data_IF_343808352417
#
_entry.id   IF_343808352417
#
_cell.length_a   1.000
_cell.length_b   1.000
_cell.length_c   1.000
_cell.angle_alpha   90.00
_cell.angle_beta   90.00
_cell.angle_gamma   90.00
#
_symmetry.space_group_name_H-M   'P 1'
#
loop_
_entity.id
_entity.type
_entity.pdbx_description
1 polymer ?
#
# COMPACT_ATOMS: atom_id res chain seq x y z
N UNK A 1 -13.99 -16.01 8.92
CA UNK A 1 -13.89 -15.35 7.70
C UNK A 1 -13.26 -14.15 7.94
N UNK A 2 -11.94 -13.99 7.31
CA UNK A 2 -11.16 -13.06 7.51
C UNK A 2 -11.73 -11.83 6.84
N UNK A 3 -12.06 -10.75 7.48
CA UNK A 3 -12.98 -9.46 6.80
C UNK A 3 -12.72 -9.01 5.90
N UNK A 4 -13.37 -8.33 4.87
CA UNK A 4 -13.13 -8.03 3.40
C UNK A 4 -12.25 -6.48 3.55
N UNK A 5 -11.35 -6.16 4.70
CA UNK A 5 -10.39 -5.30 4.76
C UNK A 5 -9.95 -5.00 4.05
N UNK A 6 -9.38 -5.50 2.56
CA UNK A 6 -8.16 -5.58 1.94
C UNK A 6 -7.74 -4.70 0.42
N UNK A 7 -8.91 -4.59 0.08
CA UNK A 7 -9.07 -4.38 -1.11
C UNK A 7 -8.85 -2.76 -1.49
N UNK A 8 -9.64 -1.80 -0.63
CA UNK A 8 -9.95 -0.31 -0.91
C UNK A 8 -8.75 -0.38 0.00
N UNK A 9 -7.63 -0.75 1.37
CA UNK A 9 -6.64 -0.68 1.74
C UNK A 9 -5.30 0.18 0.55
N UNK A 10 -5.21 -1.28 -0.46
CA UNK A 10 -4.54 -1.78 -0.74
C UNK A 10 -4.07 -0.34 -1.81
N UNK A 11 -5.40 -0.22 -2.83
CA UNK A 11 -5.63 1.01 -3.99
C UNK A 11 -5.55 1.77 -3.35
N UNK A 12 -5.78 2.43 -1.96
CA UNK A 12 -5.60 3.95 -1.49
C UNK A 12 -4.09 3.95 -0.98
N UNK A 13 -3.52 2.85 -0.74
CA UNK A 13 -2.24 3.13 -0.59
C UNK A 13 -1.14 3.09 -2.26
N UNK A 14 -1.69 2.41 -3.12
CA UNK A 14 -1.20 2.52 -4.22
C UNK A 14 -1.56 3.34 -5.38
N UNK A 15 -2.56 4.35 -5.19
CA UNK A 15 -2.62 5.70 -5.61
C UNK A 15 -1.63 6.31 -5.33
N UNK A 16 -1.10 7.17 -4.24
CA UNK A 16 0.01 7.76 -4.09
C UNK A 16 1.59 7.02 -4.39
N UNK A 17 1.88 6.32 -4.41
CA UNK A 17 2.71 5.78 -5.27
C UNK A 17 2.80 5.23 -6.55
N UNK A 18 1.82 5.67 -7.47
CA UNK A 18 1.43 5.64 -8.97
C UNK A 18 1.49 7.36 -9.06
N UNK A 19 1.07 7.72 -8.40
CA UNK A 19 0.75 9.39 -8.78
C UNK A 19 2.99 9.85 -8.51
N UNK A 20 3.90 9.36 -7.71
CA UNK A 20 5.06 9.65 -7.83
C UNK A 20 5.37 9.80 -6.17
N UNK A 21 4.46 9.32 -5.07
CA UNK A 21 5.06 9.74 -4.25
C UNK A 21 6.32 8.66 -3.23
N UNK A 22 6.58 9.05 -2.49
CA UNK A 22 7.71 7.93 -2.38
C UNK A 22 7.44 6.60 -1.18
N UNK A 23 7.60 5.28 -1.70
CA UNK A 23 7.39 4.49 -0.77
C UNK A 23 7.37 4.40 0.74
N UNK A 24 8.33 5.13 1.39
CA UNK A 24 8.41 5.56 2.92
C UNK A 24 7.36 6.48 3.15
N UNK A 25 6.93 7.16 2.50
CA UNK A 25 6.29 8.00 2.94
C UNK A 25 4.75 7.43 3.59
N UNK A 26 4.21 6.51 1.92
CA UNK A 26 3.22 5.72 1.95
C UNK A 26 3.29 4.80 3.00
N UNK A 27 4.51 3.95 3.35
CA UNK A 27 4.57 2.88 3.83
C UNK A 27 4.61 3.43 5.92
N UNK A 28 4.95 4.77 6.10
CA UNK A 28 4.85 5.42 7.39
C UNK A 28 2.98 5.62 7.97
N UNK A 29 2.52 6.56 6.27
CA UNK A 29 1.15 6.94 6.05
C UNK A 29 -0.10 5.93 6.58
N UNK A 30 0.10 4.67 6.25
CA UNK A 30 -0.77 3.25 6.20
C UNK A 30 -0.19 2.22 7.10
N UNK A 31 1.08 2.93 8.08
CA UNK A 31 1.58 1.94 8.92
C UNK A 31 2.19 0.53 8.34
N UNK A 32 1.96 0.23 7.03
CA UNK A 32 2.52 -0.79 6.64
C UNK A 32 3.83 -0.97 6.04
N UNK A 33 4.68 -2.14 6.14
CA UNK A 33 6.03 -2.56 5.54
C UNK A 33 6.20 -2.03 4.40
N UNK A 34 7.65 -1.30 4.08
CA UNK A 34 7.84 -1.35 2.67
C UNK A 34 7.74 -2.55 1.89
N UNK A 35 7.81 -3.61 2.07
CA UNK A 35 7.97 -4.85 2.30
C UNK A 35 6.27 -5.43 1.48
N UNK A 36 5.39 -4.86 2.12
CA UNK A 36 3.98 -4.88 1.82
C UNK A 36 3.56 -4.34 0.44
N UNK A 37 4.19 -3.30 0.44
CA UNK A 37 4.10 -2.15 -0.89
C UNK A 37 4.64 -2.93 -1.90
N UNK A 38 6.00 -3.09 -1.84
CA UNK A 38 6.64 -4.30 -2.84
C UNK A 38 6.15 -5.18 -3.40
N UNK A 39 5.35 -6.35 -2.69
CA UNK A 39 4.68 -7.07 -3.06
C UNK A 39 3.41 -6.97 -3.85
N UNK A 40 2.85 -5.58 -3.03
CA UNK A 40 2.02 -5.08 -3.88
C UNK A 40 1.61 -4.47 -5.29
N UNK A 41 3.33 -3.78 -5.05
CA UNK A 41 3.77 -3.09 -6.69
C UNK A 41 4.18 -4.50 -7.71
N UNK A 42 4.69 -5.45 -7.57
CA UNK A 42 4.89 -6.91 -8.05
C UNK A 42 4.05 -7.45 -8.95
N UNK A 43 2.44 -7.58 -7.83
CA UNK A 43 1.12 -8.35 -8.18
C UNK A 43 0.63 -7.42 -9.00
#
# INVERSE_FOLDING_TARGET
MPAPYSYDMRSKALTPVKRGERKKEVSQMFNISRNTLDLWLKR
#
